data_IF_105886596443
#
_entry.id   IF_105886596443
#
_cell.length_a   1.000
_cell.length_b   1.000
_cell.length_c   1.000
_cell.angle_alpha   90.00
_cell.angle_beta   90.00
_cell.angle_gamma   90.00
#
_symmetry.space_group_name_H-M   'P 1'
#
loop_
_entity.id
_entity.type
_entity.pdbx_description
1 polymer ?
#
# COMPACT_ATOMS: atom_id res chain seq x y z
N UNK A 1 8.70 13.57 -0.36
CA UNK A 1 7.25 13.52 0.31
C UNK A 1 6.55 13.14 -1.19
N UNK A 2 5.24 12.45 -0.85
CA UNK A 2 4.21 12.47 -2.13
C UNK A 2 3.56 13.86 -1.90
N UNK A 3 2.64 14.22 -2.82
CA UNK A 3 2.11 15.45 -2.86
C UNK A 3 0.89 14.99 -2.72
N UNK A 4 0.10 14.11 -1.40
CA UNK A 4 -0.79 14.20 -0.97
C UNK A 4 -1.68 15.37 0.15
N UNK A 5 -3.03 15.66 -0.54
CA UNK A 5 -3.19 16.65 -0.03
C UNK A 5 -2.79 17.08 1.49
N UNK A 6 -3.08 16.09 2.50
CA UNK A 6 -2.59 16.10 3.77
C UNK A 6 -1.37 15.94 4.24
N UNK A 7 -0.05 16.31 2.87
CA UNK A 7 0.91 16.47 3.34
C UNK A 7 1.27 17.77 3.14
N UNK A 8 0.26 18.42 3.10
CA UNK A 8 0.17 20.16 2.44
C UNK A 8 0.58 20.64 3.88
N UNK A 9 1.80 21.07 4.36
CA UNK A 9 2.46 21.65 5.73
C UNK A 9 2.52 23.12 5.30
N UNK A 10 2.19 24.52 6.16
CA UNK A 10 2.10 25.46 5.95
C UNK A 10 3.11 26.03 7.06
N UNK A 11 3.81 25.18 8.25
CA UNK A 11 4.54 25.06 8.98
C UNK A 11 6.46 25.24 8.55
N UNK A 12 6.77 26.30 8.81
CA UNK A 12 8.40 26.13 8.93
C UNK A 12 9.09 25.34 9.54
N UNK A 13 10.08 24.94 9.21
CA UNK A 13 11.07 23.51 9.27
C UNK A 13 12.23 23.91 9.79
N UNK A 14 13.04 24.49 10.91
CA UNK A 14 14.44 24.73 11.14
C UNK A 14 15.19 24.35 10.64
N UNK A 15 15.46 22.64 10.64
CA UNK A 15 16.35 21.70 10.03
C UNK A 15 15.79 20.36 9.01
N UNK A 16 14.96 20.88 8.56
CA UNK A 16 14.38 19.76 7.48
C UNK A 16 14.09 20.16 6.28
N UNK A 17 14.65 20.22 5.05
CA UNK A 17 14.07 20.36 3.75
C UNK A 17 12.83 19.33 3.03
N UNK A 18 12.03 20.08 3.48
CA UNK A 18 10.70 19.23 2.51
C UNK A 18 10.99 19.35 1.11
N UNK A 19 11.10 18.14 0.30
CA UNK A 19 11.07 17.91 -1.20
C UNK A 19 9.41 17.02 -1.57
N UNK A 20 8.78 17.78 -2.11
CA UNK A 20 7.83 17.42 -2.94
C UNK A 20 8.56 16.39 -4.70
N UNK A 21 8.18 15.34 -4.70
CA UNK A 21 8.53 14.56 -6.22
C UNK A 21 7.41 15.56 -7.32
N UNK A 22 8.02 15.05 -8.39
CA UNK A 22 6.97 14.96 -9.47
C UNK A 22 5.80 14.41 -9.91
N UNK A 23 4.55 14.59 -10.41
CA UNK A 23 3.83 14.07 -10.03
C UNK A 23 3.58 12.36 -10.96
N UNK A 24 3.16 11.68 -10.38
CA UNK A 24 2.75 10.03 -10.70
C UNK A 24 4.54 9.76 -10.82
N UNK A 25 5.46 10.21 -9.95
CA UNK A 25 6.94 9.10 -9.79
C UNK A 25 7.17 8.94 -8.62
N UNK A 26 6.22 8.76 -7.74
CA UNK A 26 6.49 8.25 -6.52
C UNK A 26 6.70 7.01 -6.31
N UNK A 27 6.23 5.76 -6.93
CA UNK A 27 5.95 4.40 -7.34
C UNK A 27 7.66 4.20 -7.78
N UNK A 28 8.40 5.08 -8.40
CA UNK A 28 9.71 4.66 -8.93
C UNK A 28 10.76 5.40 -8.20
N UNK A 29 10.15 6.51 -7.50
CA UNK A 29 11.56 7.67 -6.84
C UNK A 29 11.42 7.50 -5.69
N UNK A 30 10.49 6.69 -4.82
CA UNK A 30 10.13 6.95 -3.16
C UNK A 30 11.06 5.35 -3.05
N UNK A 31 11.70 5.22 -2.15
CA UNK A 31 11.94 3.73 -1.27
C UNK A 31 11.13 3.25 -0.78
N UNK A 32 10.01 3.78 -0.38
CA UNK A 32 8.57 3.18 0.42
C UNK A 32 8.20 2.84 -0.95
N UNK A 33 7.55 3.20 -1.94
CA UNK A 33 7.31 2.25 -3.32
C UNK A 33 7.59 1.61 -3.83
N UNK A 34 8.84 1.79 -3.53
CA UNK A 34 9.71 0.60 -4.51
C UNK A 34 9.24 -0.70 -3.51
N UNK A 35 9.73 -1.02 -2.34
CA UNK A 35 9.31 -1.49 -1.22
C UNK A 35 8.23 -2.35 -0.67
N UNK A 36 7.32 -1.57 -0.73
CA UNK A 36 6.16 -1.86 -0.53
C UNK A 36 5.29 -2.69 -1.64
N UNK A 37 6.06 -2.87 -3.37
CA UNK A 37 5.73 -3.91 -4.10
C UNK A 37 5.96 -5.46 -3.57
N UNK A 38 7.48 -5.65 -3.11
CA UNK A 38 7.56 -6.98 -2.12
C UNK A 38 6.57 -7.43 -1.40
N UNK A 39 6.19 -6.50 -0.25
CA UNK A 39 5.48 -6.56 0.77
C UNK A 39 3.90 -7.17 -0.10
N UNK A 40 3.74 -6.67 -0.60
CA UNK A 40 2.30 -7.14 -1.43
C UNK A 40 1.74 -7.91 -1.65
N UNK A 41 3.56 -8.60 -2.66
CA UNK A 41 3.42 -10.17 -3.20
C UNK A 41 3.68 -11.16 -2.29
N UNK A 42 4.18 -10.82 -1.15
CA UNK A 42 4.22 -11.87 -0.07
C UNK A 42 2.95 -12.11 0.28
N UNK A 43 2.24 -10.68 0.38
CA UNK A 43 0.57 -10.43 1.53
C UNK A 43 0.05 -11.86 0.48
N UNK A 44 0.35 -11.19 -0.90
CA UNK A 44 -0.63 -11.98 -1.68
C UNK A 44 -0.70 -13.43 -1.65
N UNK A 45 0.94 -14.09 -2.10
CA UNK A 45 1.17 -15.46 -1.44
C UNK A 45 0.60 -15.78 0.02
N UNK A 46 0.87 -15.21 0.99
CA UNK A 46 -0.12 -16.16 2.02
C UNK A 46 -1.28 -16.28 2.04
N UNK A 47 -2.06 -14.81 1.53
CA UNK A 47 -3.73 -14.42 1.39
C UNK A 47 -4.37 -16.25 0.33
N UNK A 48 -3.39 -16.56 -0.47
CA UNK A 48 -3.39 -17.54 -1.52
C UNK A 48 -3.11 -19.04 -0.75
N UNK A 49 -2.28 -19.25 0.06
CA UNK A 49 -2.09 -20.09 0.80
C UNK A 49 -3.40 -20.34 2.31
N UNK A 50 -3.44 -19.35 2.60
CA UNK A 50 -4.93 -19.24 3.75
C UNK A 50 -6.34 -20.10 3.01
N UNK A 51 -6.26 -19.13 1.70
CA UNK A 51 -7.09 -19.96 1.15
C UNK A 51 -7.44 -21.49 0.41
N UNK A 52 -6.13 -21.71 0.20
CA UNK A 52 -6.31 -23.01 -0.31
C UNK A 52 -6.51 -24.05 1.37
N UNK A 53 -5.84 -23.46 2.25
CA UNK A 53 -6.22 -24.70 3.23
C UNK A 53 -7.30 -24.27 3.81
N UNK A 54 -8.33 -23.27 3.55
CA UNK A 54 -9.64 -23.07 4.18
C UNK A 54 -10.52 -24.34 3.42
N UNK A 55 -10.18 -23.88 1.94
CA UNK A 55 -10.60 -25.10 1.37
C UNK A 55 -10.55 -26.54 1.21
N UNK A 56 -9.03 -26.58 1.91
CA UNK A 56 -8.77 -28.33 1.97
C UNK A 56 -9.38 -28.45 3.42
N UNK A 57 -9.70 -28.01 4.31
CA UNK A 57 -10.32 -28.34 5.51
C UNK A 57 -12.23 -27.78 5.45
N UNK A 58 -12.67 -27.76 4.62
CA UNK A 58 -13.85 -27.52 4.27
C UNK A 58 -14.36 -26.38 5.04
N UNK A 59 -13.34 -25.07 5.39
CA UNK A 59 -14.14 -23.95 5.70
C UNK A 59 -14.36 -22.91 5.58
N UNK A 60 -15.51 -22.39 4.87
CA UNK A 60 -16.35 -21.40 3.86
C UNK A 60 -14.64 -20.25 4.27
N UNK A 61 -13.63 -19.80 2.82
CA UNK A 61 -13.14 -18.82 3.37
C UNK A 61 -14.04 -17.32 3.26
N UNK A 62 -13.78 -16.60 4.39
CA UNK A 62 -14.49 -15.37 4.76
C UNK A 62 -13.46 -14.11 3.64
N UNK A 63 -14.04 -14.46 2.75
CA UNK A 63 -13.51 -13.03 1.46
C UNK A 63 -14.72 -12.44 1.61
N UNK A 64 -14.19 -11.08 2.63
CA UNK A 64 -15.04 -9.67 2.17
C UNK A 64 -14.95 -9.31 1.33
N UNK A 65 -16.01 -9.68 0.37
CA UNK A 65 -16.13 -8.91 -0.79
C UNK A 65 -16.80 -7.48 -0.48
N UNK A 66 -15.57 -6.72 -0.64
CA UNK A 66 -15.61 -5.16 -0.86
C UNK A 66 -16.62 -4.92 -1.68
N UNK A 67 -17.74 -4.44 -1.91
CA UNK A 67 -18.76 -4.28 -2.26
C UNK A 67 -18.57 -3.63 -3.60
N UNK A 68 -19.26 -3.45 -4.64
CA UNK A 68 -18.66 -2.18 -5.68
C UNK A 68 -19.08 -1.24 -5.40
N UNK A 69 -18.14 -0.65 -4.70
CA UNK A 69 -18.47 1.29 -4.86
C UNK A 69 -17.98 1.53 -6.47
N UNK A 70 -19.31 1.43 -6.97
CA UNK A 70 -19.75 2.36 -8.06
C UNK A 70 -20.48 3.62 -7.45
#
# INVERSE_FOLDING_TARGET
MDNCSANETTCELDNIDLKFLPPNTTARLQPLDRSTKSFKVEYRRRLLYKLLMNLRVGTEPKVTSWGPYT
#
